data_IF_134988850984
#
_entry.id   IF_134988850984
#
_cell.length_a   1.000
_cell.length_b   1.000
_cell.length_c   1.000
_cell.angle_alpha   90.00
_cell.angle_beta   90.00
_cell.angle_gamma   90.00
#
_symmetry.space_group_name_H-M   'P 1'
#
loop_
_entity.id
_entity.type
_entity.pdbx_description
1 polymer ?
#
# COMPACT_ATOMS: atom_id res chain seq x y z
N UNK A 1 -20.87 33.15 -12.59
CA UNK A 1 -21.06 31.85 -12.54
C UNK A 1 -20.42 31.33 -11.38
N UNK A 2 -20.58 30.68 -9.88
CA UNK A 2 -19.78 29.89 -9.41
C UNK A 2 -19.97 28.50 -9.46
N UNK A 3 -18.93 27.69 -9.24
CA UNK A 3 -18.54 26.84 -9.83
C UNK A 3 -18.64 25.96 -8.08
N UNK A 4 -19.57 25.70 -7.33
CA UNK A 4 -19.71 24.63 -6.37
C UNK A 4 -18.62 23.18 -6.43
N UNK A 5 -17.84 23.52 -5.38
CA UNK A 5 -16.51 22.31 -5.64
C UNK A 5 -18.07 21.67 -4.34
N UNK A 6 -17.89 20.30 -5.18
CA UNK A 6 -18.44 18.85 -4.33
C UNK A 6 -17.86 18.64 -3.26
N UNK A 7 -18.13 18.36 -2.33
CA UNK A 7 -17.47 17.85 -0.93
C UNK A 7 -16.84 16.66 -1.49
N UNK A 8 -15.57 16.29 -2.17
CA UNK A 8 -14.74 15.58 -3.01
C UNK A 8 -15.15 14.57 -1.89
N UNK A 9 -15.38 12.94 -2.48
CA UNK A 9 -15.33 11.69 -2.40
C UNK A 9 -13.89 11.46 -1.73
N UNK A 10 -14.23 10.94 -0.89
CA UNK A 10 -12.38 10.59 -0.25
C UNK A 10 -11.34 10.08 -0.83
N UNK A 11 -10.87 10.62 -0.98
CA UNK A 11 -9.51 10.82 -2.08
C UNK A 11 -8.98 9.27 -2.00
N UNK A 12 -9.25 8.31 -2.47
CA UNK A 12 -8.21 7.17 -2.06
C UNK A 12 -6.40 7.85 -2.52
N UNK A 13 -6.60 7.40 -1.23
CA UNK A 13 -4.77 8.19 -1.62
C UNK A 13 -3.92 6.46 -2.17
N UNK A 14 -4.08 7.17 -3.48
CA UNK A 14 -2.58 5.68 -3.80
C UNK A 14 -1.26 6.46 -4.10
N UNK A 15 -0.26 5.62 -3.19
CA UNK A 15 0.97 6.16 -2.83
C UNK A 15 1.87 4.86 -3.93
N UNK A 16 2.79 5.70 -4.96
CA UNK A 16 4.05 4.71 -5.78
C UNK A 16 5.06 4.23 -4.64
N UNK A 17 5.09 2.75 -4.40
CA UNK A 17 6.55 2.38 -3.77
C UNK A 17 7.29 2.56 -5.03
N UNK A 18 8.11 3.64 -4.52
CA UNK A 18 10.05 3.65 -5.18
C UNK A 18 10.86 2.61 -4.50
N UNK A 19 11.81 1.82 -5.08
CA UNK A 19 13.01 1.48 -3.96
C UNK A 19 13.76 2.52 -4.20
N UNK A 20 15.15 2.76 -3.42
CA UNK A 20 16.32 3.56 -3.82
C UNK A 20 16.74 3.74 -4.77
N UNK A 21 16.51 2.89 -5.89
CA UNK A 21 17.29 3.34 -7.28
C UNK A 21 16.49 3.56 -8.21
N UNK A 22 14.64 4.35 -7.43
CA UNK A 22 13.50 5.00 -8.08
C UNK A 22 13.01 3.94 -8.65
N UNK A 23 13.07 2.43 -9.01
CA UNK A 23 12.26 1.80 -9.65
C UNK A 23 10.69 1.63 -9.06
N UNK A 24 9.75 1.75 -9.44
CA UNK A 24 8.14 1.02 -8.74
C UNK A 24 8.39 -0.41 -8.79
N UNK A 25 8.22 -0.37 -7.13
CA UNK A 25 8.21 -1.94 -7.01
C UNK A 25 6.72 -2.46 -6.59
N UNK A 26 5.63 -1.47 -6.57
CA UNK A 26 4.48 -1.85 -6.27
C UNK A 26 3.79 -0.29 -5.55
N UNK A 27 2.39 -0.21 -5.14
CA UNK A 27 1.25 0.73 -4.53
C UNK A 27 0.98 0.40 -3.51
N UNK A 28 0.56 1.34 -2.59
CA UNK A 28 -0.34 1.24 -1.38
C UNK A 28 -1.42 1.68 -1.92
N UNK A 29 -2.98 1.16 -1.83
CA UNK A 29 -3.90 1.86 -1.81
C UNK A 29 -4.47 2.46 0.11
N UNK A 30 -5.22 3.22 -0.08
CA UNK A 30 -6.21 3.53 1.05
C UNK A 30 -7.37 4.01 0.95
N UNK A 31 -7.93 3.15 2.16
CA UNK A 31 -9.31 3.72 2.36
C UNK A 31 -9.95 3.48 3.96
N UNK A 32 -10.59 4.48 4.28
CA UNK A 32 -11.54 3.92 5.65
C UNK A 32 -11.53 2.80 6.33
N UNK A 33 -11.79 1.65 5.50
CA UNK A 33 -12.01 0.31 5.94
C UNK A 33 -11.01 -0.50 5.51
N UNK A 34 -9.97 -0.27 4.57
CA UNK A 34 -9.07 -0.90 3.70
C UNK A 34 -7.41 -0.40 3.29
N UNK A 35 -6.56 -1.14 3.59
CA UNK A 35 -5.38 -0.56 3.34
C UNK A 35 -5.06 -2.08 2.31
N UNK A 36 -4.71 -2.05 0.79
CA UNK A 36 -3.97 -2.89 0.02
C UNK A 36 -2.72 -2.15 -0.30
N UNK A 37 -1.83 -3.51 -0.57
CA UNK A 37 -0.55 -3.30 -1.04
C UNK A 37 -0.41 -4.52 -2.16
N UNK A 38 -0.12 -3.41 -3.25
CA UNK A 38 0.41 -4.29 -4.61
C UNK A 38 1.60 -4.63 -4.86
N UNK A 39 2.67 -5.39 -4.66
CA UNK A 39 4.27 -5.61 -4.97
C UNK A 39 4.17 -6.35 -6.84
N UNK A 40 4.99 -5.17 -7.83
CA UNK A 40 5.30 -6.14 -8.82
C UNK A 40 6.16 -6.70 -8.55
N UNK A 41 6.08 -8.16 -8.54
CA UNK A 41 6.79 -9.61 -8.56
C UNK A 41 7.89 -9.47 -9.69
N UNK A 42 7.16 -9.06 -11.39
CA UNK A 42 8.38 -8.92 -11.72
C UNK A 42 9.78 -7.84 -11.74
N UNK A 43 9.16 -6.73 -11.47
CA UNK A 43 9.97 -5.36 -10.71
C UNK A 43 11.00 -6.11 -10.03
N UNK A 44 10.26 -7.41 -8.73
CA UNK A 44 11.18 -7.47 -7.76
C UNK A 44 10.47 -8.89 -6.41
N UNK A 45 10.41 -9.89 -7.77
CA UNK A 45 10.37 -11.15 -6.86
C UNK A 45 10.33 -11.51 -5.61
N UNK A 46 12.41 -11.44 -5.27
CA UNK A 46 12.30 -11.34 -3.28
C UNK A 46 11.71 -11.02 -2.56
N UNK A 47 11.65 -9.55 -3.21
CA UNK A 47 11.02 -8.75 -2.16
C UNK A 47 9.40 -8.74 -1.79
N UNK A 48 8.70 -10.05 -3.41
CA UNK A 48 7.39 -10.60 -3.29
C UNK A 48 7.25 -11.27 -2.49
N UNK A 49 8.50 -12.37 -2.28
CA UNK A 49 8.13 -13.47 -1.23
C UNK A 49 8.70 -13.47 0.18
N UNK A 50 9.25 -12.12 -0.02
CA UNK A 50 9.67 -11.52 1.27
C UNK A 50 8.54 -11.24 1.99
N UNK A 51 7.58 -10.33 1.91
CA UNK A 51 6.29 -9.74 2.30
C UNK A 51 5.22 -10.92 2.27
N UNK A 52 5.14 -12.03 1.44
CA UNK A 52 3.90 -12.52 1.73
C UNK A 52 4.63 -13.71 2.96
N UNK A 53 5.80 -14.04 3.42
CA UNK A 53 6.24 -14.86 4.67
C UNK A 53 6.35 -13.67 6.01
N UNK A 54 6.67 -12.67 5.52
CA UNK A 54 6.62 -11.31 6.28
C UNK A 54 5.17 -11.01 7.32
N UNK A 55 4.48 -10.77 6.35
CA UNK A 55 3.06 -10.05 6.42
C UNK A 55 2.26 -10.83 7.65
N UNK A 56 1.90 -11.97 7.51
CA UNK A 56 1.68 -13.29 8.54
C UNK A 56 2.33 -13.21 10.11
N UNK A 57 3.52 -12.98 10.15
CA UNK A 57 4.70 -13.05 11.35
C UNK A 57 4.15 -11.56 11.79
N UNK A 58 4.21 -10.56 11.25
CA UNK A 58 4.26 -8.99 11.68
C UNK A 58 2.67 -9.08 12.16
N UNK A 59 1.91 -9.50 11.49
CA UNK A 59 0.58 -9.74 12.38
C UNK A 59 0.49 -9.67 13.25
N UNK A 60 1.07 -11.59 13.93
CA UNK A 60 0.90 -12.37 14.92
C UNK A 60 1.72 -11.34 15.76
N UNK A 61 2.66 -10.94 15.78
CA UNK A 61 3.74 -9.72 16.68
C UNK A 61 2.67 -8.63 17.13
N UNK A 62 2.24 -7.94 16.29
CA UNK A 62 1.05 -6.63 16.40
C UNK A 62 0.31 -7.24 17.37
N UNK A 63 -0.76 -8.48 16.92
CA UNK A 63 -1.74 -9.08 18.15
C UNK A 63 -1.09 -9.66 19.46
N UNK A 64 -0.31 -9.84 19.70
CA UNK A 64 0.50 -9.95 20.79
C UNK A 64 1.32 -9.16 21.56
N UNK A 65 1.54 -7.85 20.86
CA UNK A 65 1.94 -6.85 21.86
C UNK A 65 0.52 -5.68 21.94
N UNK A 66 -0.36 -6.33 22.04
CA UNK A 66 -1.82 -5.44 22.32
C UNK A 66 -2.51 -6.33 23.49
#
# INVERSE_FOLDING_TARGET
MARSLKPGALARSQDTLLSDAGQEIGRITQSKQKVTVTIDRKSSPEFAEFVLNELPRLFKEYRQSR
#
